data_IF_504972271607
#
_entry.id   IF_504972271607
#
_cell.length_a   1.000
_cell.length_b   1.000
_cell.length_c   1.000
_cell.angle_alpha   90.00
_cell.angle_beta   90.00
_cell.angle_gamma   90.00
#
_symmetry.space_group_name_H-M   'P 1'
#
loop_
_entity.id
_entity.type
_entity.pdbx_description
1 polymer ?
#
# COMPACT_ATOMS: atom_id res chain seq x y z
N UNK A 1 -18.65 6.61 -26.95
CA UNK A 1 -18.74 5.88 -26.52
C UNK A 1 -18.71 4.18 -27.37
N UNK A 2 -17.61 3.01 -27.09
CA UNK A 2 -17.77 2.48 -28.01
C UNK A 2 -17.98 1.10 -27.77
N UNK A 3 -19.09 0.77 -26.34
CA UNK A 3 -20.02 -0.16 -26.02
C UNK A 3 -19.08 -1.53 -25.52
N UNK A 4 -17.97 -0.66 -25.03
CA UNK A 4 -16.64 -1.26 -24.35
C UNK A 4 -17.19 -1.25 -22.66
N UNK A 5 -17.25 -2.51 -21.95
CA UNK A 5 -17.79 -2.68 -20.33
C UNK A 5 -16.21 -2.10 -20.30
N UNK A 6 -15.97 -1.67 -19.22
CA UNK A 6 -14.79 -0.91 -18.54
C UNK A 6 -14.70 -1.23 -16.71
N UNK A 7 -13.85 -2.11 -16.55
CA UNK A 7 -13.35 -2.29 -15.10
C UNK A 7 -12.72 -0.97 -14.74
N UNK A 8 -13.55 0.17 -14.45
CA UNK A 8 -12.78 1.27 -14.16
C UNK A 8 -12.73 1.72 -12.17
N UNK A 9 -11.48 1.24 -11.68
CA UNK A 9 -11.45 1.13 -10.26
C UNK A 9 -10.53 2.23 -10.07
N UNK A 10 -10.40 2.49 -8.60
CA UNK A 10 -9.03 2.98 -8.00
C UNK A 10 -8.35 2.39 -7.36
N UNK A 11 -7.17 2.75 -7.14
CA UNK A 11 -6.00 1.76 -6.54
C UNK A 11 -5.49 2.77 -5.33
N UNK A 12 -5.12 2.15 -4.20
CA UNK A 12 -4.79 2.41 -3.10
C UNK A 12 -3.12 2.35 -3.14
N UNK A 13 -1.99 2.72 -3.18
CA UNK A 13 -0.44 2.44 -2.82
C UNK A 13 -0.25 2.71 -1.38
N UNK A 14 -0.38 1.57 -0.33
CA UNK A 14 -0.59 1.60 0.99
C UNK A 14 0.68 1.62 1.60
N UNK A 15 1.85 1.42 0.76
CA UNK A 15 3.25 1.33 1.67
C UNK A 15 4.12 2.65 0.76
N UNK A 16 5.17 2.88 1.56
CA UNK A 16 6.46 3.58 1.64
C UNK A 16 6.84 4.62 2.44
N UNK A 17 7.76 4.94 2.05
CA UNK A 17 8.52 5.95 3.23
C UNK A 17 7.42 7.63 3.71
N UNK A 18 6.41 7.46 2.73
CA UNK A 18 5.84 8.93 2.89
C UNK A 18 4.38 8.70 3.98
N UNK A 19 4.25 7.47 4.19
CA UNK A 19 3.57 7.07 5.20
C UNK A 19 4.13 6.89 6.64
N UNK A 20 5.14 6.30 7.08
CA UNK A 20 6.06 6.23 7.88
C UNK A 20 6.59 8.02 8.04
N UNK A 21 6.85 8.83 7.78
CA UNK A 21 7.36 10.08 7.73
C UNK A 21 6.25 10.52 8.80
N UNK A 22 5.03 10.62 7.97
CA UNK A 22 3.76 10.88 8.59
C UNK A 22 3.63 10.74 10.05
N UNK A 23 3.70 9.61 10.34
CA UNK A 23 3.28 8.75 11.43
C UNK A 23 4.24 9.16 12.39
N UNK A 24 5.51 9.02 12.17
CA UNK A 24 6.87 9.45 13.09
C UNK A 24 6.86 11.39 13.27
N UNK A 25 6.08 11.66 12.44
CA UNK A 25 5.86 12.69 12.66
C UNK A 25 4.68 13.25 13.73
N UNK A 26 3.41 12.48 13.57
CA UNK A 26 2.73 12.94 14.55
C UNK A 26 2.95 12.16 15.58
N UNK A 27 3.96 11.00 15.98
CA UNK A 27 4.94 10.76 17.65
C UNK A 27 5.52 11.23 17.91
N UNK A 28 6.04 12.57 17.41
CA UNK A 28 7.39 13.28 17.48
C UNK A 28 8.52 12.51 17.44
N UNK A 29 8.85 11.20 16.51
CA UNK A 29 9.73 10.61 16.71
C UNK A 29 11.20 11.28 15.88
N UNK A 30 12.69 11.21 16.15
CA UNK A 30 13.70 11.98 16.08
C UNK A 30 14.38 10.66 15.00
N UNK A 31 14.26 9.83 15.68
CA UNK A 31 15.07 8.50 14.80
C UNK A 31 14.37 6.90 15.22
N UNK A 32 15.27 6.01 13.38
CA UNK A 32 14.39 4.87 13.63
C UNK A 32 14.74 4.27 14.89
N UNK A 33 15.26 4.45 15.39
CA UNK A 33 15.51 3.71 17.11
C UNK A 33 13.98 3.77 18.25
N UNK A 34 13.34 4.93 18.17
CA UNK A 34 12.26 5.53 18.79
C UNK A 34 11.28 4.69 18.55
N UNK A 35 11.20 4.01 16.73
CA UNK A 35 10.02 3.13 16.27
C UNK A 35 10.70 1.80 16.55
N UNK A 36 11.40 1.33 17.05
CA UNK A 36 11.38 0.14 17.94
C UNK A 36 11.67 -0.05 19.06
N UNK A 37 11.72 1.21 19.83
CA UNK A 37 11.74 1.51 20.97
C UNK A 37 9.94 1.13 21.80
N UNK A 38 9.35 2.13 20.27
CA UNK A 38 7.78 2.04 20.33
C UNK A 38 7.01 0.44 20.75
N UNK A 39 7.95 -0.11 19.25
CA UNK A 39 7.20 -1.86 19.19
C UNK A 39 6.75 -1.25 17.72
N UNK A 40 7.08 -2.01 16.85
CA UNK A 40 6.89 -2.12 15.05
C UNK A 40 5.68 -3.22 14.81
N UNK A 41 4.84 -3.20 15.81
CA UNK A 41 3.46 -3.95 15.36
C UNK A 41 2.71 -2.63 15.53
N UNK A 42 2.98 -1.55 17.02
CA UNK A 42 1.56 -0.51 17.07
C UNK A 42 1.97 0.48 16.08
N UNK A 43 3.18 0.51 15.69
CA UNK A 43 3.69 1.80 14.66
C UNK A 43 3.21 1.14 13.06
N UNK A 44 3.39 0.09 12.70
CA UNK A 44 2.56 -0.68 11.64
C UNK A 44 1.22 -0.16 11.87
N UNK A 45 0.69 -0.28 13.01
CA UNK A 45 -0.98 -0.54 13.09
C UNK A 45 -1.46 0.48 12.82
N UNK A 46 -0.30 1.84 13.21
CA UNK A 46 -0.99 3.09 13.12
C UNK A 46 -0.66 3.45 11.81
N UNK A 47 0.16 3.03 10.72
CA UNK A 47 0.50 3.64 9.30
C UNK A 47 -0.74 3.13 8.70
N UNK A 48 -1.01 1.99 8.90
CA UNK A 48 -2.62 0.78 8.26
C UNK A 48 -4.02 1.76 8.25
N UNK A 49 -4.08 2.24 9.80
CA UNK A 49 -5.26 3.20 10.02
C UNK A 49 -4.87 4.87 9.36
N UNK A 50 -3.76 5.10 9.37
CA UNK A 50 -3.40 6.77 8.56
C UNK A 50 -3.99 6.11 7.26
N UNK A 51 -3.56 5.02 6.09
CA UNK A 51 -4.25 4.53 5.00
C UNK A 51 -5.59 4.43 4.96
N UNK A 52 -6.35 3.92 6.01
CA UNK A 52 -7.51 3.32 5.76
C UNK A 52 -7.89 5.20 6.08
N UNK A 53 -7.76 5.75 7.18
CA UNK A 53 -8.47 7.05 7.33
C UNK A 53 -8.27 7.89 6.36
N UNK A 54 -6.98 8.16 5.28
CA UNK A 54 -6.94 8.68 4.01
C UNK A 54 -7.16 8.30 2.68
N UNK A 55 -7.51 7.54 2.34
CA UNK A 55 -8.10 6.72 1.58
C UNK A 55 -9.36 6.91 1.46
N UNK A 56 -10.30 7.12 2.49
CA UNK A 56 -11.44 7.47 2.48
C UNK A 56 -12.04 8.92 2.32
N UNK A 57 -11.10 10.08 2.65
CA UNK A 57 -11.47 11.16 2.45
C UNK A 57 -11.16 11.39 0.75
N UNK A 58 -9.77 10.55 0.18
CA UNK A 58 -9.45 11.21 -0.98
C UNK A 58 -10.60 10.42 -1.72
N UNK A 59 -11.31 9.40 -1.49
CA UNK A 59 -12.55 8.32 -2.12
C UNK A 59 -13.82 9.26 -2.14
N UNK A 60 -13.74 10.34 -1.08
CA UNK A 60 -15.21 11.29 -1.15
C UNK A 60 -14.85 12.24 -1.85
N UNK A 61 -13.34 12.82 -1.58
CA UNK A 61 -12.79 14.13 -2.32
C UNK A 61 -13.17 14.38 -4.29
N UNK A 62 -12.99 12.62 -4.71
CA UNK A 62 -12.61 12.45 -6.11
C UNK A 62 -13.91 12.07 -6.34
N UNK A 63 -14.99 11.59 -5.42
CA UNK A 63 -16.41 11.74 -5.83
C UNK A 63 -16.95 13.02 -6.53
N UNK A 64 -16.66 14.05 -5.30
CA UNK A 64 -17.43 15.34 -5.33
C UNK A 64 -16.34 15.91 -6.45
N UNK A 65 -15.38 15.28 -7.42
CA UNK A 65 -14.75 15.83 -8.31
C UNK A 65 -15.32 15.43 -9.66
N UNK A 66 -16.18 14.22 -9.25
CA UNK A 66 -17.26 14.12 -10.56
C UNK A 66 -16.37 12.83 -11.28
N UNK A 67 -15.15 11.80 -10.35
CA UNK A 67 -14.44 10.80 -11.05
C UNK A 67 -15.42 9.71 -10.71
N UNK A 68 -15.95 8.86 -11.67
CA UNK A 68 -16.67 7.76 -12.34
C UNK A 68 -16.30 6.43 -12.00
N UNK A 69 -15.67 5.91 -10.89
CA UNK A 69 -15.07 4.75 -10.98
C UNK A 69 -15.98 3.62 -10.04
N UNK A 70 -15.45 2.77 -10.01
CA UNK A 70 -16.22 1.20 -9.15
C UNK A 70 -14.94 1.52 -7.85
N UNK A 71 -16.13 2.62 -7.02
CA UNK A 71 -14.99 2.74 -5.76
C UNK A 71 -15.83 1.89 -4.58
N UNK A 72 -16.30 0.84 -4.95
CA UNK A 72 -16.65 -0.36 -3.92
C UNK A 72 -15.73 -1.27 -3.90
N UNK A 73 -15.47 -1.43 -5.28
CA UNK A 73 -14.37 -2.88 -5.17
C UNK A 73 -13.15 -1.88 -5.81
N UNK A 74 -12.59 -0.89 -4.91
CA UNK A 74 -11.41 -0.27 -4.78
C UNK A 74 -9.98 -1.21 -4.44
N UNK A 75 -8.62 -1.02 -5.02
CA UNK A 75 -7.82 -2.10 -4.68
C UNK A 75 -6.17 -1.67 -3.89
N UNK A 76 -6.19 -2.17 -3.03
CA UNK A 76 -5.17 -1.59 -1.68
C UNK A 76 -4.30 -2.14 -1.74
N UNK A 77 -2.74 -1.91 -2.11
CA UNK A 77 -1.66 -2.66 -2.33
C UNK A 77 -1.23 -3.61 -0.77
N UNK A 78 -2.15 -3.52 0.16
CA UNK A 78 -1.98 -4.06 1.43
C UNK A 78 -2.76 -5.03 1.36
N UNK A 79 -3.78 -5.67 0.59
CA UNK A 79 -4.99 -6.45 0.69
C UNK A 79 -4.26 -7.74 0.62
N UNK A 80 -4.84 -8.63 0.99
CA UNK A 80 -4.33 -9.85 1.14
C UNK A 80 -4.22 -10.79 -0.70
N UNK A 81 -5.06 -10.42 -0.89
CA UNK A 81 -5.37 -10.85 -2.65
C UNK A 81 -4.08 -10.30 -3.35
N UNK A 82 -3.98 -8.82 -3.14
CA UNK A 82 -2.23 -8.35 -3.86
C UNK A 82 -1.00 -8.98 -3.30
N UNK A 83 -1.09 -9.49 -2.09
CA UNK A 83 0.11 -9.85 -1.52
C UNK A 83 -0.13 -11.51 -1.85
N UNK A 84 -0.93 -12.18 -1.81
CA UNK A 84 -1.12 -13.57 -2.39
C UNK A 84 -1.01 -13.71 -4.14
N UNK A 85 -1.29 -12.56 -4.51
CA UNK A 85 -0.87 -12.79 -6.24
C UNK A 85 0.88 -12.42 -6.34
N UNK A 86 1.51 -11.52 -5.77
CA UNK A 86 2.86 -10.87 -5.37
C UNK A 86 3.63 -12.63 -5.29
N UNK A 87 3.07 -13.10 -4.27
CA UNK A 87 3.89 -14.50 -3.89
C UNK A 87 3.75 -15.52 -4.65
N UNK A 88 2.64 -15.70 -5.33
CA UNK A 88 2.29 -16.89 -6.05
C UNK A 88 3.11 -16.70 -7.87
N UNK A 89 3.45 -15.32 -8.39
CA UNK A 89 4.50 -14.85 -9.14
C UNK A 89 5.77 -15.13 -8.83
N UNK A 90 5.89 -14.96 -7.13
CA UNK A 90 7.49 -14.65 -6.83
C UNK A 90 7.37 -16.53 -6.82
N UNK A 91 7.08 -17.00 -6.68
CA UNK A 91 7.37 -18.65 -6.52
C UNK A 91 7.08 -19.67 -7.76
N UNK A 92 6.37 -19.04 -8.77
CA UNK A 92 6.23 -19.45 -10.39
C UNK A 92 7.76 -19.00 -10.50
N UNK A 93 8.69 -17.66 -10.64
CA UNK A 93 9.76 -17.37 -11.09
C UNK A 93 11.06 -18.42 -9.95
N UNK A 94 10.73 -18.69 -8.82
CA UNK A 94 11.87 -19.59 -8.31
C UNK A 94 11.49 -20.60 -8.88
N UNK A 95 10.49 -21.01 -9.02
CA UNK A 95 10.40 -22.54 -9.69
C UNK A 95 11.32 -22.67 -11.15
N UNK A 96 11.13 -21.57 -11.67
CA UNK A 96 11.71 -21.33 -13.12
C UNK A 96 13.37 -20.99 -12.76
N UNK A 97 13.62 -21.19 -11.81
CA UNK A 97 15.14 -20.75 -11.36
C UNK A 97 15.76 -19.04 -11.87
N UNK A 98 14.21 -18.47 -12.09
CA UNK A 98 14.93 -16.72 -12.68
C UNK A 98 14.69 -15.88 -10.88
N UNK A 99 14.55 -16.81 -9.91
CA UNK A 99 15.18 -15.94 -8.67
C UNK A 99 16.50 -16.79 -7.49
N UNK A 100 16.96 -15.58 -7.49
CA UNK A 100 18.23 -16.58 -6.68
C UNK A 100 18.47 -15.54 -5.74
N UNK A 101 19.18 -16.17 -4.83
CA UNK A 101 20.09 -15.09 -3.52
C UNK A 101 20.85 -14.29 -3.60
N UNK A 102 21.22 -12.95 -3.78
CA UNK A 102 22.38 -12.08 -3.75
C UNK A 102 22.14 -11.08 -3.13
N UNK A 103 23.86 -10.56 -3.08
CA UNK A 103 24.15 -9.44 -2.32
C UNK A 103 24.21 -7.78 -3.52
N UNK A 104 23.19 -7.10 -3.55
CA UNK A 104 23.35 -6.15 -3.66
C UNK A 104 23.43 -4.58 -3.51
N UNK A 105 24.21 -3.75 -3.73
CA UNK A 105 24.18 -2.40 -2.91
C UNK A 105 23.00 -1.64 -3.37
N UNK A 106 22.25 -1.10 -2.85
CA UNK A 106 21.19 -0.44 -2.69
C UNK A 106 21.30 0.72 -1.98
N UNK A 107 20.73 2.17 -2.58
CA UNK A 107 20.52 3.27 -1.90
C UNK A 107 19.96 3.82 -0.58
#
# INVERSE_FOLDING_TARGET
>A
MCGFELRYQNGFDCQGLWVEIEVEKELGFESKRDVEEFGIEKFVTLCKERVDKYSKIQTQQSKRLGYWMDWDNSYYTMSDENNYTIWSFLKKLWTEGKVYRGTDVVP
#
